data_IF_504626386611
#
_entry.id   IF_504626386611
#
_cell.length_a   1.000
_cell.length_b   1.000
_cell.length_c   1.000
_cell.angle_alpha   90.00
_cell.angle_beta   90.00
_cell.angle_gamma   90.00
#
_symmetry.space_group_name_H-M   'P 1'
#
loop_
_entity.id
_entity.type
_entity.pdbx_description
1 polymer ?
#
# COMPACT_ATOMS: atom_id res chain seq x y z
N UNK A 1 -5.98 -12.13 -12.14
CA UNK A 1 -5.91 -13.30 -11.58
C UNK A 1 -4.95 -12.82 -10.34
N UNK A 2 -4.53 -14.15 -8.73
CA UNK A 2 -4.04 -13.40 -8.08
C UNK A 2 -2.84 -14.19 -8.48
N UNK A 3 -1.32 -13.84 -8.28
CA UNK A 3 -0.54 -14.43 -8.57
C UNK A 3 -0.06 -14.96 -7.09
N UNK A 4 -0.12 -16.39 -7.29
CA UNK A 4 0.49 -17.33 -6.17
C UNK A 4 1.99 -17.40 -5.99
N UNK A 5 3.03 -16.78 -7.06
CA UNK A 5 4.41 -16.82 -7.82
C UNK A 5 4.37 -15.52 -8.28
N UNK A 6 5.64 -14.61 -7.19
CA UNK A 6 6.28 -13.37 -7.65
C UNK A 6 7.57 -13.65 -7.61
N UNK A 7 7.85 -13.06 -8.48
CA UNK A 7 9.68 -12.63 -8.90
C UNK A 7 10.18 -12.10 -7.62
N UNK A 8 9.68 -11.42 -6.51
CA UNK A 8 9.92 -10.54 -6.02
C UNK A 8 9.06 -9.51 -5.03
N UNK A 9 9.39 -8.38 -4.29
CA UNK A 9 8.56 -7.39 -4.19
C UNK A 9 8.92 -6.34 -4.50
N UNK A 10 8.15 -5.13 -4.57
CA UNK A 10 8.23 -3.61 -5.14
C UNK A 10 7.90 -2.94 -4.16
N UNK A 11 9.21 -2.40 -3.41
CA UNK A 11 8.54 -1.95 -1.94
C UNK A 11 8.19 0.04 -2.46
N UNK A 12 7.24 0.38 -2.28
CA UNK A 12 6.87 1.82 -2.80
C UNK A 12 6.53 2.82 -0.94
N UNK A 13 7.67 3.91 -1.42
CA UNK A 13 7.58 4.63 -0.05
C UNK A 13 6.96 5.73 -0.34
N UNK A 14 6.33 6.40 1.07
CA UNK A 14 5.51 7.73 1.00
C UNK A 14 5.27 8.51 -0.14
N UNK A 15 4.22 7.52 -0.80
CA UNK A 15 3.26 8.44 -1.95
C UNK A 15 3.03 10.06 -1.56
N UNK A 16 2.80 10.54 -1.08
CA UNK A 16 2.15 11.34 -0.30
C UNK A 16 0.90 12.13 -1.52
N UNK A 17 0.10 11.24 -1.73
CA UNK A 17 -0.69 11.77 -3.03
C UNK A 17 -1.66 12.99 -2.06
N UNK A 18 -2.21 13.83 -3.09
CA UNK A 18 -2.47 14.88 -2.65
C UNK A 18 -2.95 15.77 -4.10
N UNK A 19 -4.26 16.49 -3.64
CA UNK A 19 -5.11 17.19 -4.77
C UNK A 19 -4.92 18.16 -5.05
N UNK A 20 -3.90 18.85 -4.36
CA UNK A 20 -3.77 20.14 -4.31
C UNK A 20 -2.29 20.08 -4.64
N UNK A 21 -1.77 21.52 -5.21
CA UNK A 21 -0.71 21.57 -5.22
C UNK A 21 0.14 21.77 -4.52
N UNK A 22 1.23 21.51 -3.57
CA UNK A 22 2.79 22.06 -2.64
C UNK A 22 2.58 23.07 -2.75
N UNK A 23 2.90 24.42 -1.99
CA UNK A 23 3.19 25.63 -2.43
C UNK A 23 3.93 26.18 -3.25
N UNK A 24 5.30 25.16 -3.26
CA UNK A 24 6.35 25.93 -4.08
C UNK A 24 6.46 24.94 -5.19
N UNK A 25 5.82 23.89 -5.74
CA UNK A 25 5.75 23.24 -6.97
C UNK A 25 5.10 23.74 -8.26
N UNK A 26 5.53 23.48 -8.91
CA UNK A 26 5.61 24.58 -10.37
C UNK A 26 4.71 23.62 -11.42
N UNK A 27 4.68 22.02 -10.77
CA UNK A 27 4.33 21.23 -11.70
C UNK A 27 3.07 20.97 -11.37
N UNK A 28 1.74 20.04 -12.10
CA UNK A 28 1.01 19.88 -11.90
C UNK A 28 1.14 18.24 -11.07
N UNK A 29 1.38 18.69 -9.51
CA UNK A 29 2.26 17.62 -8.60
C UNK A 29 0.96 17.08 -8.02
N UNK A 30 -0.91 16.93 -8.17
CA UNK A 30 -1.93 15.69 -8.57
C UNK A 30 -1.32 14.38 -9.72
N UNK A 31 -1.25 15.15 -10.43
CA UNK A 31 -1.19 14.26 -12.03
C UNK A 31 0.04 13.45 -11.54
N UNK A 32 1.10 14.32 -11.25
CA UNK A 32 2.60 13.72 -11.75
C UNK A 32 3.11 12.62 -9.98
N UNK A 33 2.14 12.85 -8.90
CA UNK A 33 2.53 11.55 -8.17
C UNK A 33 1.65 10.49 -8.51
N UNK A 34 0.36 10.62 -9.48
CA UNK A 34 -0.60 9.42 -9.60
C UNK A 34 0.42 8.95 -10.59
N UNK A 35 1.11 9.56 -11.70
CA UNK A 35 1.78 8.93 -12.53
C UNK A 35 3.25 8.28 -12.14
N UNK A 36 4.00 8.59 -11.27
CA UNK A 36 4.67 7.74 -10.83
C UNK A 36 4.55 6.99 -9.66
N UNK A 37 3.53 6.96 -8.64
CA UNK A 37 2.41 5.64 -8.25
C UNK A 37 2.10 4.39 -9.67
N UNK A 38 1.49 4.86 -10.56
CA UNK A 38 1.35 3.99 -11.84
C UNK A 38 2.55 3.32 -12.41
N UNK A 39 3.93 4.34 -12.34
CA UNK A 39 4.70 3.77 -13.04
C UNK A 39 5.18 2.76 -12.08
N UNK A 40 5.13 2.28 -10.80
CA UNK A 40 5.71 1.55 -10.09
C UNK A 40 4.32 0.26 -10.24
N UNK A 41 3.45 0.48 -10.20
CA UNK A 41 2.90 -0.82 -10.35
C UNK A 41 2.68 -1.28 -11.45
N UNK A 42 3.11 -0.41 -12.53
CA UNK A 42 3.43 -0.86 -14.04
C UNK A 42 4.66 -1.77 -14.19
N UNK A 43 5.55 -1.69 -13.41
CA UNK A 43 6.54 -2.05 -12.87
C UNK A 43 7.15 -3.00 -12.43
N UNK A 44 5.68 -3.21 -11.08
CA UNK A 44 5.98 -4.32 -10.39
C UNK A 44 5.15 -5.44 -11.58
N UNK A 45 3.82 -4.94 -11.93
CA UNK A 45 3.29 -6.37 -13.16
C UNK A 45 4.06 -6.44 -14.27
N UNK A 46 5.31 -5.62 -14.41
CA UNK A 46 6.02 -5.99 -15.59
C UNK A 46 7.24 -6.89 -15.53
N UNK A 47 7.46 -7.06 -14.03
CA UNK A 47 8.84 -7.88 -13.49
C UNK A 47 8.61 -8.65 -13.09
N UNK A 48 6.87 -8.58 -12.48
CA UNK A 48 6.28 -10.10 -11.69
C UNK A 48 6.65 -9.59 -10.53
N UNK A 49 6.62 -8.43 -9.70
CA UNK A 49 6.85 -8.58 -8.23
C UNK A 49 5.60 -7.80 -7.64
N UNK A 50 5.58 -8.54 -6.18
CA UNK A 50 4.17 -7.73 -5.31
C UNK A 50 4.67 -6.36 -5.19
N UNK A 51 3.75 -5.25 -5.43
CA UNK A 51 3.81 -4.19 -5.12
C UNK A 51 3.06 -4.00 -3.40
N UNK A 52 3.95 -3.34 -2.46
CA UNK A 52 3.58 -3.60 -1.64
C UNK A 52 4.15 -1.67 -1.24
N UNK A 53 3.52 -0.84 -0.30
CA UNK A 53 3.47 0.46 -0.08
C UNK A 53 3.86 0.18 1.61
N UNK A 54 4.66 1.31 1.74
CA UNK A 54 5.38 1.56 3.17
C UNK A 54 4.76 2.51 4.06
N UNK A 55 3.43 2.75 3.69
CA UNK A 55 2.64 3.94 4.38
C UNK A 55 2.85 5.40 3.53
N UNK A 56 2.32 6.43 4.32
CA UNK A 56 2.11 7.66 3.87
C UNK A 56 1.81 7.98 2.62
N UNK A 57 0.29 7.09 2.09
CA UNK A 57 0.12 7.02 1.11
C UNK A 57 -0.67 8.53 0.85
N UNK A 58 -1.60 8.71 1.83
CA UNK A 58 -2.07 10.23 1.37
C UNK A 58 -1.39 11.53 2.14
N UNK A 59 -0.82 12.62 1.87
CA UNK A 59 -0.77 13.73 2.47
C UNK A 59 -0.98 14.16 3.59
N UNK A 60 -1.99 14.20 3.71
CA UNK A 60 -3.05 14.30 4.63
C UNK A 60 -4.55 13.35 5.00
N UNK A 61 -4.43 12.97 5.92
CA UNK A 61 -5.36 12.01 6.48
C UNK A 61 -7.03 11.80 6.13
N UNK A 62 -7.37 12.89 5.94
CA UNK A 62 -9.13 13.29 5.55
C UNK A 62 -8.93 14.84 4.77
N UNK A 63 -10.15 14.75 3.87
CA UNK A 63 -10.84 15.75 3.41
C UNK A 63 -9.68 16.00 2.43
N UNK A 64 -9.55 15.04 1.77
CA UNK A 64 -8.74 14.49 0.20
C UNK A 64 -10.15 14.00 -1.11
N UNK A 65 -9.62 14.93 -2.27
CA UNK A 65 -10.74 15.11 -3.46
C UNK A 65 -11.08 14.27 -3.96
N UNK A 66 -12.78 13.82 -3.96
CA UNK A 66 -12.92 12.27 -4.39
C UNK A 66 -13.00 11.87 -6.06
N UNK A 67 -12.21 13.10 -6.57
CA UNK A 67 -11.76 12.57 -8.28
C UNK A 67 -10.53 12.07 -7.91
N UNK A 68 -9.27 11.97 -7.24
CA UNK A 68 -8.23 11.57 -6.30
C UNK A 68 -8.39 10.22 -5.59
N UNK A 69 -9.75 9.89 -5.39
CA UNK A 69 -9.83 8.92 -4.18
C UNK A 69 -9.92 8.06 -5.97
N UNK A 70 -11.04 8.40 -6.83
CA UNK A 70 -11.70 7.73 -8.30
C UNK A 70 -10.35 7.09 -8.96
N UNK A 71 -9.60 8.03 -8.67
CA UNK A 71 -8.12 7.80 -9.95
C UNK A 71 -7.24 6.28 -8.75
N UNK A 72 -7.62 6.48 -7.46
CA UNK A 72 -6.63 5.53 -6.57
C UNK A 72 -7.51 4.09 -6.84
N UNK A 73 -8.95 3.99 -6.52
CA UNK A 73 -9.86 2.82 -6.52
C UNK A 73 -9.86 2.19 -7.87
N UNK A 74 -9.51 3.03 -8.94
CA UNK A 74 -9.06 2.41 -10.01
C UNK A 74 -7.56 1.66 -10.41
N UNK A 75 -6.70 2.82 -10.17
CA UNK A 75 -5.21 2.42 -10.05
C UNK A 75 -5.24 1.48 -9.82
N UNK A 76 -5.13 0.78 -7.75
CA UNK A 76 -5.31 -0.41 -7.91
C UNK A 76 -6.09 -1.58 -7.84
N UNK A 77 -5.99 -1.98 -9.22
CA UNK A 77 -6.73 -2.95 -9.73
C UNK A 77 -5.62 -3.81 -10.55
N UNK A 78 -4.96 -4.52 -10.18
CA UNK A 78 -5.24 -5.65 -8.97
C UNK A 78 -5.34 -4.83 -7.22
N UNK A 79 -5.78 -5.30 -6.62
CA UNK A 79 -5.77 -4.44 -5.07
C UNK A 79 -4.00 -4.21 -4.42
N UNK A 80 -3.70 -3.72 -4.04
CA UNK A 80 -2.21 -3.52 -3.43
C UNK A 80 -1.82 -3.91 -1.91
N UNK A 81 -0.93 -4.43 -1.67
CA UNK A 81 -0.96 -4.14 -0.16
C UNK A 81 -0.16 -3.52 0.19
N UNK A 82 -0.25 -2.94 1.91
CA UNK A 82 0.70 -2.17 2.36
C UNK A 82 0.45 -1.96 4.12
N UNK A 83 1.04 -0.67 4.76
CA UNK A 83 1.17 -0.39 5.80
C UNK A 83 0.29 0.99 6.03
N UNK A 84 0.03 1.39 6.84
CA UNK A 84 -0.64 3.34 7.04
C UNK A 84 0.81 3.62 8.00
N UNK A 85 0.92 5.39 7.43
CA UNK A 85 2.01 5.75 8.20
C UNK A 85 1.22 6.51 9.00
N UNK A 86 2.34 8.05 9.70
CA UNK A 86 1.26 9.19 10.48
C UNK A 86 0.50 9.56 9.35
N UNK A 87 0.87 10.02 8.57
CA UNK A 87 0.11 11.14 7.46
C UNK A 87 -1.64 10.31 7.28
N UNK A 88 -1.18 8.98 7.16
CA UNK A 88 -2.62 8.54 6.83
C UNK A 88 -3.72 8.44 8.02
N UNK A 89 -3.68 8.82 8.93
CA UNK A 89 -3.87 8.38 10.20
C UNK A 89 -4.18 9.72 10.97
N UNK A 90 -4.97 10.32 11.44
CA UNK A 90 -5.55 11.46 12.36
C UNK A 90 -4.89 11.34 13.45
N UNK A 91 -5.47 10.88 14.05
CA UNK A 91 -5.28 9.86 15.69
C UNK A 91 -4.53 9.39 16.25
N UNK A 92 -3.37 8.93 15.58
CA UNK A 92 -2.38 8.37 15.71
C UNK A 92 -2.56 6.66 15.68
N UNK A 93 -3.69 6.41 15.07
CA UNK A 93 -4.48 5.39 14.95
C UNK A 93 -5.23 5.39 13.58
N UNK A 94 -5.33 4.39 13.05
CA UNK A 94 -6.16 4.31 11.44
C UNK A 94 -7.46 4.23 12.12
N UNK A 95 -8.72 4.86 11.63
CA UNK A 95 -10.14 4.74 12.13
C UNK A 95 -10.89 4.98 10.52
N UNK A 96 -12.21 4.77 10.91
CA UNK A 96 -13.19 5.09 9.59
C UNK A 96 -13.32 6.19 8.93
N UNK A 97 -12.97 7.32 9.37
CA UNK A 97 -13.02 8.67 9.12
C UNK A 97 -11.49 8.46 8.41
N UNK A 98 -10.67 8.49 8.38
CA UNK A 98 -9.12 8.77 7.46
C UNK A 98 -9.66 7.86 6.21
N UNK A 99 -8.86 8.87 5.14
CA UNK A 99 -9.13 8.53 3.51
C UNK A 99 -9.17 7.06 3.31
N UNK A 100 -7.52 6.44 4.02
CA UNK A 100 -7.16 5.34 3.59
C UNK A 100 -8.25 4.12 3.60
N UNK A 101 -8.99 4.36 4.95
CA UNK A 101 -10.27 2.99 5.35
C UNK A 101 -11.01 3.13 4.33
N UNK A 102 -11.13 3.83 3.30
CA UNK A 102 -12.31 3.78 2.57
C UNK A 102 -11.74 2.70 1.29
N UNK A 103 -10.39 2.70 1.11
CA UNK A 103 -9.54 1.88 -0.03
C UNK A 103 -9.45 0.63 0.51
N UNK A 104 -9.47 0.39 1.89
CA UNK A 104 -9.55 -0.79 2.71
C UNK A 104 -10.90 -0.92 2.74
N UNK A 105 -11.57 -0.71 2.76
CA UNK A 105 -13.25 -1.26 2.64
C UNK A 105 -13.73 -1.46 1.47
N UNK A 106 -13.05 -0.77 0.74
CA UNK A 106 -13.15 -1.48 -1.00
C UNK A 106 -12.43 -2.58 -1.24
N UNK A 107 -11.43 -2.89 -0.54
CA UNK A 107 -11.24 -4.29 -0.99
C UNK A 107 -9.36 -3.52 -1.84
N UNK A 108 -9.62 -2.69 -1.97
CA UNK A 108 -8.30 -2.24 -2.93
C UNK A 108 -6.98 -1.68 -1.67
N UNK A 109 -6.87 -2.12 -0.99
CA UNK A 109 -5.85 -1.86 -0.28
C UNK A 109 -5.45 -2.88 0.78
N UNK A 110 -4.95 -3.55 0.66
CA UNK A 110 -4.81 -4.98 2.26
C UNK A 110 -3.98 -4.42 3.01
N UNK A 111 -4.42 -4.36 4.23
CA UNK A 111 -2.88 -4.09 5.26
C UNK A 111 -2.40 -5.08 6.14
N UNK A 112 -1.19 -5.11 5.98
CA UNK A 112 0.18 -5.86 6.08
C UNK A 112 0.10 -5.91 7.74
N UNK A 113 0.02 -6.92 8.74
CA UNK A 113 0.45 -6.93 9.92
C UNK A 113 1.00 -8.78 10.28
N UNK A 114 1.14 -8.56 11.64
CA UNK A 114 1.43 -10.03 12.35
C UNK A 114 0.01 -11.21 11.95
N UNK A 115 -1.06 -10.76 12.27
CA UNK A 115 -1.90 -10.98 12.34
C UNK A 115 -2.47 -11.65 10.74
N UNK A 116 -2.43 -10.44 10.04
CA UNK A 116 -2.57 -10.34 8.25
C UNK A 116 -1.44 -10.71 7.28
N UNK A 117 -0.49 -10.97 7.29
CA UNK A 117 0.35 -11.21 6.46
C UNK A 117 -0.04 -11.89 5.11
N UNK A 118 0.74 -11.19 4.13
CA UNK A 118 0.53 -11.98 2.68
C UNK A 118 1.86 -13.38 2.74
N UNK A 119 1.02 -14.04 2.23
CA UNK A 119 1.42 -15.56 2.49
C UNK A 119 1.41 -15.75 0.37
N UNK A 120 3.13 -16.74 0.05
CA UNK A 120 2.98 -16.65 -0.93
C UNK A 120 3.84 -17.73 -1.58
N UNK A 121 4.34 -17.73 -2.92
CA UNK A 121 5.80 -17.78 -3.49
C UNK A 121 6.67 -16.76 -3.80
N UNK A 122 7.93 -17.15 -4.04
CA UNK A 122 8.84 -15.86 -4.77
C UNK A 122 9.81 -16.73 -4.92
N UNK A 123 9.86 -16.97 -6.47
CA UNK A 123 11.25 -17.89 -6.82
C UNK A 123 11.08 -19.54 -6.47
N UNK A 124 10.33 -19.89 -6.27
CA UNK A 124 9.89 -21.16 -5.79
C UNK A 124 10.59 -21.34 -4.08
N UNK A 125 10.72 -20.35 -3.64
CA UNK A 125 10.61 -20.07 -2.12
C UNK A 125 8.95 -19.89 -1.48
N UNK A 126 8.67 -20.28 -0.01
CA UNK A 126 7.51 -20.01 0.31
C UNK A 126 7.89 -18.88 1.02
N UNK A 127 7.37 -17.29 0.64
CA UNK A 127 7.73 -16.21 1.78
C UNK A 127 6.13 -15.84 2.57
N UNK A 128 6.76 -14.65 3.82
CA UNK A 128 5.77 -14.27 4.61
C UNK A 128 6.32 -12.66 4.33
N UNK A 129 4.80 -12.22 4.26
CA UNK A 129 5.60 -10.44 4.63
C UNK A 129 3.96 -9.77 5.31
N UNK A 130 4.42 -9.58 6.52
CA UNK A 130 4.16 -9.09 7.54
C UNK A 130 4.21 -7.38 7.45
N UNK A 131 3.87 -6.50 8.09
CA UNK A 131 3.96 -5.11 8.54
C UNK A 131 3.34 -4.88 10.07
N UNK A 132 4.40 -3.82 10.15
CA UNK A 132 4.18 -2.73 11.64
C UNK A 132 3.44 -1.40 10.96
N UNK A 133 2.43 -0.99 11.04
CA UNK A 133 1.93 0.48 10.51
C UNK A 133 2.19 1.55 11.90
N UNK A 134 2.34 2.61 11.49
CA UNK A 134 2.73 3.74 12.67
C UNK A 134 1.74 3.32 13.63
N UNK A 135 2.65 3.75 14.79
CA UNK A 135 1.81 3.76 16.49
C UNK A 135 1.65 2.24 16.65
N UNK A 136 2.34 1.87 16.13
CA UNK A 136 2.03 0.08 16.76
C UNK A 136 3.34 -0.37 16.84
N UNK A 137 3.41 -1.39 17.81
CA UNK A 137 4.64 -1.88 18.45
C UNK A 137 5.46 -2.66 17.58
N UNK A 138 6.62 -2.76 17.01
CA UNK A 138 7.11 -3.44 16.37
C UNK A 138 7.10 -4.50 16.72
N UNK A 139 6.68 -6.29 16.44
CA UNK A 139 6.62 -7.37 16.68
C UNK A 139 7.43 -8.33 15.99
N UNK A 140 7.49 -9.65 16.99
CA UNK A 140 9.06 -10.24 16.66
C UNK A 140 8.53 -10.54 15.74
N UNK A 141 9.39 -12.17 14.94
CA UNK A 141 9.43 -12.78 13.75
C UNK A 141 8.64 -13.44 13.93
N UNK A 142 7.66 -13.26 12.41
CA UNK A 142 6.31 -14.07 12.31
C UNK A 142 6.83 -15.47 11.28
N UNK A 143 6.65 -16.32 12.17
CA UNK A 143 6.99 -17.44 11.16
C UNK A 143 5.78 -18.39 10.50
N UNK A 144 6.74 -19.08 9.56
CA UNK A 144 5.95 -20.43 8.89
C UNK A 144 5.66 -21.45 9.91
N UNK A 145 4.27 -21.68 10.03
CA UNK A 145 3.82 -23.29 10.32
C UNK A 145 4.23 -24.49 9.85
N UNK A 146 5.22 -24.84 10.46
CA UNK A 146 5.82 -26.75 9.63
C UNK A 146 4.17 -27.26 8.70
N UNK A 147 4.65 -27.37 7.36
CA UNK A 147 3.73 -28.03 6.95
C UNK A 147 2.31 -26.72 6.29
N UNK A 148 2.39 -25.74 7.34
CA UNK A 148 1.50 -24.73 6.05
C UNK A 148 2.83 -24.12 4.87
N UNK A 149 2.91 -25.10 3.99
CA UNK A 149 3.18 -24.70 2.44
C UNK A 149 2.03 -24.25 1.72
N UNK A 150 2.14 -22.69 1.14
CA UNK A 150 1.41 -21.91 0.32
C UNK A 150 0.55 -22.15 -0.56
#
# INVERSE_FOLDING_TARGET
MVHEEYSGVLLIGDPHVEGRVPGFRKDDYPQIVLEKLRWCLQTAREQNLLPVLLGDLFHVPRDNQNWLLCQLLSLFEPPVYGIYGNHDCRENQLNEHDTLSILIQAGKYHLLSAETPWRGKMQGRSVLIGGTSWGRKLRGAIEIAPGEDP
#
